data_IF_312995420881
#
_entry.id   IF_312995420881
#
_cell.length_a   1.000
_cell.length_b   1.000
_cell.length_c   1.000
_cell.angle_alpha   90.00
_cell.angle_beta   90.00
_cell.angle_gamma   90.00
#
_symmetry.space_group_name_H-M   'P 1'
#
loop_
_entity.id
_entity.type
_entity.pdbx_description
1 polymer ?
#
# COMPACT_ATOMS: atom_id res chain seq x y z
N UNK A 1 74.45 -7.27 -3.69
CA UNK A 1 73.09 -6.54 -3.11
C UNK A 1 72.74 -5.50 -4.26
N UNK A 2 71.84 -5.57 -4.62
CA UNK A 2 71.03 -5.22 -5.76
C UNK A 2 69.77 -3.90 -5.66
N UNK A 3 69.47 -3.07 -5.65
CA UNK A 3 67.99 -2.25 -5.27
C UNK A 3 67.56 -2.37 -6.31
N UNK A 4 66.54 -2.77 -6.49
CA UNK A 4 65.40 -2.62 -7.43
C UNK A 4 64.24 -1.57 -7.15
N UNK A 5 64.37 -0.54 -7.99
CA UNK A 5 63.07 0.68 -7.66
C UNK A 5 62.72 0.41 -8.55
N UNK A 6 60.98 0.21 -7.94
CA UNK A 6 60.06 0.20 -9.35
C UNK A 6 59.19 1.81 -8.71
N UNK A 7 59.34 2.58 -9.38
CA UNK A 7 58.53 4.09 -9.58
C UNK A 7 57.52 3.20 -10.58
N UNK A 8 56.23 3.64 -10.05
CA UNK A 8 54.79 3.13 -10.65
C UNK A 8 54.40 4.46 -11.16
N UNK A 9 53.93 5.10 -12.55
CA UNK A 9 53.79 6.25 -13.22
C UNK A 9 52.21 6.12 -13.17
N UNK A 10 51.49 6.47 -12.27
CA UNK A 10 49.87 6.50 -12.59
C UNK A 10 49.87 7.81 -13.90
N UNK A 11 49.14 7.50 -15.20
CA UNK A 11 48.03 8.20 -15.82
C UNK A 11 47.11 9.00 -15.70
N UNK A 12 46.86 10.21 -15.67
CA UNK A 12 45.22 10.70 -15.46
C UNK A 12 43.86 10.01 -17.04
N UNK A 13 43.23 9.21 -16.60
CA UNK A 13 42.17 9.07 -17.51
C UNK A 13 41.49 10.17 -17.20
N UNK A 14 41.18 11.08 -18.75
CA UNK A 14 40.26 12.08 -18.51
C UNK A 14 39.02 11.60 -19.29
N UNK A 15 37.69 11.26 -18.19
CA UNK A 15 36.70 10.97 -18.89
C UNK A 15 36.14 12.33 -19.76
N UNK A 16 35.48 12.56 -20.89
CA UNK A 16 35.11 13.79 -21.31
C UNK A 16 33.30 13.48 -21.61
N UNK A 17 32.81 13.73 -20.52
CA UNK A 17 31.05 13.39 -20.95
C UNK A 17 30.45 14.72 -21.80
N UNK A 18 30.42 13.99 -23.07
CA UNK A 18 29.34 14.93 -24.36
C UNK A 18 27.78 14.94 -23.76
N UNK A 19 27.19 15.74 -23.16
CA UNK A 19 25.65 15.86 -22.71
C UNK A 19 24.84 16.38 -24.12
N UNK A 20 23.98 15.17 -24.64
CA UNK A 20 23.30 16.14 -25.94
C UNK A 20 22.20 16.06 -25.26
N UNK A 21 21.69 17.51 -25.05
CA UNK A 21 20.18 18.19 -24.72
C UNK A 21 19.48 17.60 -26.03
N UNK A 22 18.19 17.40 -25.96
CA UNK A 22 17.09 16.95 -26.50
C UNK A 22 15.91 18.05 -26.54
N UNK A 23 15.82 18.74 -26.78
CA UNK A 23 14.40 19.93 -26.31
C UNK A 23 13.56 19.57 -26.90
N UNK A 24 12.12 18.72 -27.13
CA UNK A 24 11.25 18.41 -27.70
C UNK A 24 10.51 19.57 -26.90
N UNK A 25 9.80 20.52 -27.96
CA UNK A 25 8.80 21.34 -27.83
C UNK A 25 7.50 21.08 -27.90
N UNK A 26 6.84 20.95 -26.82
CA UNK A 26 5.27 20.51 -27.44
C UNK A 26 4.38 21.39 -26.45
N UNK A 27 4.00 22.38 -27.77
CA UNK A 27 2.82 23.10 -27.66
C UNK A 27 1.66 22.32 -26.49
N UNK A 28 0.69 23.11 -25.88
CA UNK A 28 -0.54 23.26 -25.54
C UNK A 28 -1.33 24.40 -25.69
N UNK A 29 -2.42 24.30 -26.23
CA UNK A 29 -3.37 25.34 -26.90
C UNK A 29 -4.46 25.49 -25.30
N UNK A 30 -4.58 26.70 -24.91
CA UNK A 30 -5.97 26.62 -24.04
C UNK A 30 -6.86 26.77 -25.05
N UNK A 31 -8.12 26.03 -24.30
CA UNK A 31 -9.53 26.14 -25.01
C UNK A 31 -10.08 26.93 -23.20
N UNK A 32 -11.02 27.98 -23.92
CA UNK A 32 -11.86 28.63 -22.43
C UNK A 32 -12.66 28.11 -21.45
N UNK A 33 -12.80 28.23 -20.14
CA UNK A 33 -13.60 28.15 -19.50
C UNK A 33 -15.44 28.70 -19.77
N UNK A 34 -16.52 27.56 -19.39
CA UNK A 34 -17.60 28.00 -19.56
C UNK A 34 -18.01 28.22 -18.35
N UNK A 35 -18.51 28.95 -17.75
CA UNK A 35 -19.49 29.12 -16.33
C UNK A 35 -20.69 28.96 -17.05
N UNK A 36 -20.99 27.95 -15.64
CA UNK A 36 -22.31 27.73 -15.80
C UNK A 36 -22.64 27.19 -14.45
N UNK A 37 -23.17 28.80 -13.86
CA UNK A 37 -24.38 28.80 -13.09
C UNK A 37 -25.35 28.15 -13.04
N UNK A 38 -25.71 27.62 -11.61
CA UNK A 38 -26.87 26.97 -11.36
C UNK A 38 -27.62 26.99 -9.51
N UNK A 39 -27.49 27.71 -8.78
CA UNK A 39 -28.30 27.76 -7.92
C UNK A 39 -29.77 27.58 -8.17
N UNK A 40 -30.50 26.75 -7.40
CA UNK A 40 -31.10 26.98 -6.11
C UNK A 40 -31.84 25.86 -5.24
N UNK A 41 -31.62 26.17 -4.01
CA UNK A 41 -32.74 26.28 -2.91
C UNK A 41 -34.23 24.87 -2.93
N UNK A 42 -33.49 24.68 -2.05
CA UNK A 42 -35.14 23.04 -1.96
C UNK A 42 -35.28 23.56 0.02
N UNK A 43 -36.03 23.89 0.24
CA UNK A 43 -37.36 24.24 1.29
C UNK A 43 -37.01 22.46 2.48
N UNK A 44 -36.52 23.16 3.38
CA UNK A 44 -37.09 21.90 4.39
C UNK A 44 -38.66 22.25 4.66
N UNK A 45 -39.40 21.29 4.88
CA UNK A 45 -40.94 21.15 5.66
C UNK A 45 -40.51 20.14 6.37
N UNK A 46 -40.54 20.42 7.48
CA UNK A 46 -41.19 19.17 9.20
C UNK A 46 -42.49 19.36 9.01
N UNK A 47 -42.64 17.62 9.17
CA UNK A 47 -43.83 17.56 9.15
C UNK A 47 -44.17 16.12 10.32
N UNK A 48 -44.14 16.43 11.41
CA UNK A 48 -44.29 15.09 12.19
C UNK A 48 -45.68 14.71 12.23
N UNK A 49 -45.59 13.35 12.19
CA UNK A 49 -47.26 12.03 11.98
C UNK A 49 -46.32 10.72 12.54
N UNK A 50 -46.91 10.27 13.46
CA UNK A 50 -47.93 9.44 13.79
C UNK A 50 -47.34 8.01 13.56
N UNK A 51 -46.53 7.06 14.72
CA UNK A 51 -46.16 5.70 15.04
C UNK A 51 -47.72 4.93 14.66
N UNK A 52 -47.09 3.71 13.94
CA UNK A 52 -48.31 2.14 13.73
C UNK A 52 -47.83 1.69 14.97
N UNK A 53 -49.08 0.68 15.34
CA UNK A 53 -48.70 -0.44 16.05
C UNK A 53 -47.77 -1.72 15.82
N UNK A 54 -47.34 -2.55 16.76
CA UNK A 54 -46.40 -3.69 16.28
C UNK A 54 -47.00 -4.44 15.70
N UNK A 55 -46.51 -5.42 14.93
CA UNK A 55 -47.31 -6.79 14.48
C UNK A 55 -46.57 -7.94 15.07
N UNK A 56 -47.34 -8.59 15.65
CA UNK A 56 -46.50 -9.91 16.50
C UNK A 56 -45.43 -10.35 16.10
N UNK A 57 -44.34 -11.48 16.20
CA UNK A 57 -43.62 -11.71 15.52
C UNK A 57 -43.40 -13.29 15.32
N UNK A 58 -44.21 -13.38 13.83
CA UNK A 58 -44.38 -14.62 13.38
C UNK A 58 -42.64 -15.10 12.99
N UNK A 59 -43.39 -16.59 13.66
CA UNK A 59 -41.97 -17.16 13.59
C UNK A 59 -41.37 -18.04 12.72
N UNK A 60 -40.85 -16.91 11.68
CA UNK A 60 -39.95 -17.01 10.48
C UNK A 60 -38.70 -17.78 11.32
N UNK A 61 -38.25 -18.79 11.08
CA UNK A 61 -36.45 -19.36 10.98
C UNK A 61 -35.82 -18.53 9.81
N UNK A 62 -35.07 -17.73 11.17
CA UNK A 62 -34.22 -17.41 9.63
C UNK A 62 -33.24 -18.11 8.40
N UNK A 63 -33.78 -18.01 7.36
CA UNK A 63 -33.66 -19.13 5.97
C UNK A 63 -31.88 -18.71 5.96
N UNK A 64 -31.26 -19.66 6.52
CA UNK A 64 -29.69 -19.44 6.78
C UNK A 64 -29.18 -20.25 5.12
N UNK A 65 -29.17 -19.13 4.50
CA UNK A 65 -28.35 -19.14 3.63
C UNK A 65 -27.16 -20.14 3.58
N UNK A 66 -26.86 -21.18 2.84
CA UNK A 66 -26.00 -22.26 2.63
C UNK A 66 -24.79 -20.53 2.75
N UNK A 67 -24.20 -20.98 4.45
CA UNK A 67 -22.68 -19.74 4.42
C UNK A 67 -21.79 -20.95 3.41
N UNK A 68 -21.95 -19.83 2.10
CA UNK A 68 -20.41 -20.59 1.36
C UNK A 68 -19.25 -20.73 2.09
N UNK A 69 -18.89 -21.89 1.58
CA UNK A 69 -17.63 -22.48 1.97
C UNK A 69 -16.54 -21.95 2.85
N UNK A 70 -15.94 -21.03 1.51
CA UNK A 70 -15.43 -19.87 0.72
C UNK A 70 -15.34 -18.86 1.38
N UNK A 71 -14.45 -17.92 1.82
CA UNK A 71 -14.34 -16.32 2.38
C UNK A 71 -13.78 -15.77 1.89
N UNK A 72 -13.88 -14.33 1.32
CA UNK A 72 -13.17 -13.42 0.83
C UNK A 72 -13.06 -12.24 1.47
N UNK A 73 -12.08 -11.93 2.31
CA UNK A 73 -11.88 -10.72 3.08
C UNK A 73 -10.78 -9.61 2.76
N UNK A 74 -10.95 -8.65 2.91
CA UNK A 74 -10.24 -7.33 2.17
C UNK A 74 -9.29 -7.07 3.46
N UNK A 75 -8.30 -7.07 3.19
CA UNK A 75 -7.26 -6.85 4.23
C UNK A 75 -6.43 -5.70 3.87
N UNK A 76 -6.46 -4.82 2.55
CA UNK A 76 -6.87 -3.70 2.27
C UNK A 76 -7.10 -3.58 0.63
N UNK A 77 -6.71 -1.72 0.02
CA UNK A 77 -7.08 -2.08 -0.83
C UNK A 77 -6.22 -2.62 -2.35
N UNK A 78 -7.15 -3.74 -3.23
CA UNK A 78 -6.56 -4.28 -3.85
C UNK A 78 -5.94 -5.97 -3.10
N UNK A 79 -6.03 -6.00 -2.34
CA UNK A 79 -5.24 -7.11 -0.99
C UNK A 79 -6.18 -7.82 -0.61
N UNK A 80 -6.38 -8.83 -0.91
CA UNK A 80 -7.57 -9.96 0.06
C UNK A 80 -6.89 -11.17 0.35
N UNK A 81 -7.80 -11.79 1.50
CA UNK A 81 -7.60 -13.29 1.85
C UNK A 81 -8.54 -14.31 1.57
N UNK A 82 -8.28 -15.15 1.48
CA UNK A 82 -9.21 -16.16 0.32
C UNK A 82 -9.33 -17.35 1.81
N UNK A 83 -10.26 -17.92 2.83
CA UNK A 83 -10.20 -18.82 3.64
C UNK A 83 -11.47 -19.76 3.20
N UNK A 84 -11.27 -20.69 4.41
CA UNK A 84 -12.30 -22.17 3.89
C UNK A 84 -12.73 -22.85 5.21
N UNK A 85 -13.84 -22.59 4.80
CA UNK A 85 -14.41 -23.99 6.04
C UNK A 85 -13.88 -25.25 6.18
N UNK A 86 -13.69 -26.09 4.93
CA UNK A 86 -12.85 -27.19 4.51
C UNK A 86 -12.44 -27.34 3.31
N UNK A 87 -11.76 -28.29 2.82
CA UNK A 87 -10.65 -28.18 1.64
C UNK A 87 -11.38 -28.22 0.42
N UNK A 88 -11.02 -26.95 -0.72
CA UNK A 88 -11.40 -27.11 -1.65
C UNK A 88 -10.59 -27.13 -3.07
N UNK A 89 -10.90 -26.70 -3.92
CA UNK A 89 -10.07 -26.57 -5.27
C UNK A 89 -10.41 -25.56 -5.78
N UNK A 90 -10.06 -24.34 -5.93
CA UNK A 90 -9.86 -23.09 -6.55
C UNK A 90 -9.52 -23.21 -8.00
N UNK A 91 -9.99 -22.46 -8.93
CA UNK A 91 -9.35 -22.23 -10.04
C UNK A 91 -8.32 -20.82 -9.40
N UNK A 92 -6.70 -21.09 -10.27
CA UNK A 92 -6.26 -19.93 -10.17
C UNK A 92 -6.31 -18.74 -11.05
N UNK A 93 -7.47 -18.56 -11.37
CA UNK A 93 -8.24 -17.30 -12.05
C UNK A 93 -9.08 -16.46 -10.88
N UNK A 94 -8.88 -15.01 -11.67
CA UNK A 94 -9.73 -14.28 -10.73
C UNK A 94 -10.35 -13.16 -12.01
N UNK A 95 -11.75 -12.94 -11.68
CA UNK A 95 -12.71 -12.08 -11.86
C UNK A 95 -12.91 -10.99 -11.41
N UNK A 96 -12.40 -10.02 -12.18
CA UNK A 96 -12.09 -8.33 -11.17
C UNK A 96 -13.20 -7.62 -12.43
N UNK A 97 -14.54 -7.02 -11.58
CA UNK A 97 -15.30 -5.95 -12.07
C UNK A 97 -15.11 -4.71 -11.56
N UNK A 98 -16.04 -3.82 -12.18
CA UNK A 98 -15.38 -2.15 -11.72
C UNK A 98 -16.87 -1.64 -11.67
N UNK A 99 -17.27 -1.21 -10.38
CA UNK A 99 -18.85 -0.80 -10.36
C UNK A 99 -19.10 0.80 -11.57
N UNK A 100 -20.02 0.46 -12.18
CA UNK A 100 -20.16 1.33 -13.46
C UNK A 100 -21.98 1.59 -13.69
N UNK A 101 -22.22 2.72 -13.35
CA UNK A 101 -23.61 3.16 -12.82
C UNK A 101 -24.19 2.15 -11.96
N UNK A 102 -25.26 1.26 -11.97
CA UNK A 102 -26.13 0.78 -11.15
C UNK A 102 -25.28 -0.80 -10.67
N UNK A 103 -24.41 -1.36 -11.65
CA UNK A 103 -23.82 -2.11 -12.02
C UNK A 103 -22.35 -2.74 -11.82
N UNK A 104 -21.71 -3.78 -12.23
CA UNK A 104 -20.24 -4.29 -12.21
C UNK A 104 -19.91 -4.76 -13.71
N UNK A 105 -18.91 -3.74 -14.33
CA UNK A 105 -18.70 -4.55 -15.20
C UNK A 105 -17.01 -5.12 -15.45
N UNK A 106 -17.06 -6.68 -16.04
CA UNK A 106 -16.22 -7.19 -15.77
C UNK A 106 -14.77 -6.25 -17.05
N UNK A 107 -13.63 -6.48 -16.33
CA UNK A 107 -12.12 -5.95 -16.57
C UNK A 107 -11.77 -7.22 -17.57
N UNK A 108 -11.97 -7.15 -19.01
CA UNK A 108 -11.69 -8.18 -19.96
C UNK A 108 -10.52 -8.57 -19.86
N UNK A 109 -9.72 -7.30 -20.45
CA UNK A 109 -8.02 -7.01 -21.01
C UNK A 109 -7.08 -6.97 -20.46
N UNK A 110 -7.27 -7.70 -18.95
CA UNK A 110 -6.40 -7.43 -17.66
C UNK A 110 -5.20 -8.58 -17.92
N UNK A 111 -4.28 -7.76 -17.94
CA UNK A 111 -2.93 -8.85 -18.78
C UNK A 111 -2.85 -8.99 -19.97
N UNK A 112 -3.56 -8.72 -20.67
CA UNK A 112 -3.92 -8.66 -22.46
C UNK A 112 -4.50 -10.29 -22.52
N UNK A 113 -5.63 -10.65 -21.42
CA UNK A 113 -6.89 -11.45 -21.59
C UNK A 113 -6.52 -12.33 -20.54
N UNK A 114 -5.57 -12.16 -19.82
CA UNK A 114 -4.97 -13.14 -19.42
C UNK A 114 -5.77 -13.06 -17.32
N UNK A 115 -6.52 -11.97 -17.11
CA UNK A 115 -7.23 -11.70 -15.83
C UNK A 115 -6.05 -11.71 -14.75
N UNK A 116 -6.82 -11.83 -14.07
CA UNK A 116 -6.33 -11.26 -12.12
C UNK A 116 -5.62 -13.24 -12.37
N UNK A 117 -4.83 -13.06 -11.40
CA UNK A 117 -4.25 -14.74 -11.05
C UNK A 117 -4.16 -14.81 -9.09
N UNK A 118 -4.07 -16.27 -8.66
CA UNK A 118 -4.02 -16.30 -7.40
C UNK A 118 -2.27 -16.47 -7.66
N UNK A 119 -1.69 -15.30 -6.98
CA UNK A 119 -0.36 -15.60 -7.23
C UNK A 119 0.22 -15.69 -5.65
N UNK A 120 0.60 -16.36 -5.00
CA UNK A 120 0.96 -15.60 -3.50
C UNK A 120 2.64 -15.36 -3.76
N UNK A 121 3.54 -15.60 -4.99
CA UNK A 121 4.89 -14.64 -5.37
C UNK A 121 4.86 -14.44 -6.53
N UNK A 122 5.98 -13.49 -6.68
CA UNK A 122 6.03 -12.98 -8.19
C UNK A 122 7.45 -13.70 -8.75
N UNK A 123 7.60 -14.83 -8.44
CA UNK A 123 8.82 -15.87 -9.02
C UNK A 123 7.79 -16.55 -9.87
N UNK A 124 6.64 -17.19 -9.09
CA UNK A 124 6.08 -18.58 -9.85
C UNK A 124 4.46 -18.32 -9.75
N UNK A 125 4.14 -17.75 -10.87
CA UNK A 125 2.29 -17.18 -10.76
C UNK A 125 1.96 -19.23 -10.58
N UNK A 126 0.40 -19.10 -9.74
CA UNK A 126 0.44 -20.18 -10.24
C UNK A 126 -0.83 -20.61 -10.98
N UNK A 127 -0.49 -21.67 -11.30
CA UNK A 127 -1.82 -21.85 -12.76
C UNK A 127 -2.24 -23.71 -12.58
N UNK A 128 -3.44 -23.44 -13.26
CA UNK A 128 -4.47 -24.87 -12.89
C UNK A 128 -5.42 -24.57 -11.86
N UNK A 129 -5.33 -25.40 -11.07
CA UNK A 129 -5.99 -25.34 -9.69
C UNK A 129 -5.08 -25.68 -8.43
N UNK A 130 -5.61 -24.49 -7.23
CA UNK A 130 -5.20 -24.41 -6.10
C UNK A 130 -6.03 -25.16 -4.85
N UNK A 131 -5.53 -26.06 -4.53
CA UNK A 131 -6.24 -26.65 -2.83
C UNK A 131 -5.92 -25.65 -1.87
N UNK A 132 -7.02 -25.39 -1.48
CA UNK A 132 -7.24 -24.62 -0.09
C UNK A 132 -7.81 -25.35 0.68
N UNK A 133 -7.04 -25.69 2.21
CA UNK A 133 -7.26 -26.20 3.20
C UNK A 133 -7.91 -24.50 4.37
N UNK A 134 -8.61 -25.36 5.42
CA UNK A 134 -9.13 -24.49 6.75
C UNK A 134 -7.65 -23.92 7.03
N UNK A 135 -6.52 -24.65 7.27
CA UNK A 135 -5.31 -24.06 8.04
C UNK A 135 -4.48 -23.24 7.20
N UNK A 136 -4.26 -23.00 5.81
CA UNK A 136 -3.77 -22.41 5.16
C UNK A 136 -4.54 -21.33 4.61
N UNK A 137 -4.68 -20.44 4.60
CA UNK A 137 -5.62 -19.26 4.26
C UNK A 137 -4.49 -18.91 3.16
N UNK A 138 -5.18 -18.33 1.78
CA UNK A 138 -4.27 -17.82 0.51
C UNK A 138 -4.41 -16.15 0.52
N UNK A 139 -3.34 -16.16 0.68
CA UNK A 139 -3.16 -14.23 0.26
C UNK A 139 -2.57 -14.13 -0.90
N UNK A 140 -3.22 -13.96 -1.73
CA UNK A 140 -2.34 -13.54 -3.13
C UNK A 140 -2.27 -11.98 -3.07
N UNK A 141 -0.80 -11.63 -3.69
CA UNK A 141 -0.18 -10.39 -4.05
C UNK A 141 -1.31 -9.81 -4.82
N UNK A 142 -1.52 -8.62 -3.62
CA UNK A 142 -2.28 -6.96 -4.13
C UNK A 142 -2.25 -6.83 -5.65
N UNK A 143 -3.27 -6.54 -6.28
CA UNK A 143 -3.81 -6.27 -7.31
C UNK A 143 -3.22 -4.70 -6.89
N UNK A 144 -1.88 -3.98 -7.92
CA UNK A 144 -1.96 -2.88 -7.67
C UNK A 144 -2.78 -1.45 -8.37
N UNK A 145 -4.12 -2.15 -9.08
CA UNK A 145 -4.92 -1.28 -9.92
C UNK A 145 -4.73 -1.12 -11.15
N UNK A 146 -3.14 -1.83 -11.70
CA UNK A 146 -2.60 -1.76 -12.79
C UNK A 146 -3.09 -2.27 -14.58
N UNK A 147 -3.46 -2.45 -15.54
CA UNK A 147 -4.24 -3.16 -16.27
C UNK A 147 -3.25 -4.12 -16.86
N UNK A 148 -1.95 -3.96 -17.10
CA UNK A 148 -1.21 -5.92 -16.68
C UNK A 148 -1.44 -6.36 -15.73
N UNK A 149 -2.59 -6.64 -14.93
CA UNK A 149 -2.61 -7.49 -13.95
C UNK A 149 -1.63 -7.71 -12.60
N UNK A 150 -0.70 -6.10 -12.47
CA UNK A 150 0.69 -6.21 -11.81
C UNK A 150 0.43 -6.09 -10.80
N UNK A 151 -0.05 -7.78 -9.81
CA UNK A 151 0.59 -7.98 -8.90
C UNK A 151 2.15 -8.14 -8.82
N UNK A 152 2.52 -8.37 -9.66
CA UNK A 152 4.32 -8.34 -10.12
C UNK A 152 4.71 -7.60 -11.33
N UNK A 153 5.25 -6.51 -10.57
CA UNK A 153 5.98 -5.17 -11.59
C UNK A 153 6.75 -5.52 -12.69
N UNK A 154 7.61 -6.70 -12.69
CA UNK A 154 8.76 -6.98 -13.53
C UNK A 154 8.07 -6.62 -15.50
N UNK A 155 6.85 -7.34 -15.28
CA UNK A 155 6.71 -7.25 -16.83
C UNK A 155 6.07 -6.06 -17.40
N UNK A 156 5.44 -5.18 -16.30
CA UNK A 156 4.18 -4.73 -16.91
C UNK A 156 4.87 -3.20 -17.66
N UNK A 157 5.48 -3.24 -19.12
CA UNK A 157 5.60 -2.20 -19.87
C UNK A 157 4.01 -1.51 -20.63
N UNK A 158 3.89 -0.37 -20.20
CA UNK A 158 3.24 0.43 -20.50
C UNK A 158 1.75 0.88 -20.08
N UNK A 159 1.65 2.08 -19.22
CA UNK A 159 0.48 3.35 -19.10
C UNK A 159 -1.12 3.24 -18.97
N UNK A 160 -1.48 1.82 -18.74
CA UNK A 160 -3.21 1.92 -18.19
C UNK A 160 -3.58 1.39 -16.54
N UNK A 161 -3.64 2.63 -15.76
CA UNK A 161 -3.76 2.55 -14.63
C UNK A 161 -5.57 2.76 -15.02
N UNK A 162 -6.14 1.54 -13.60
CA UNK A 162 -7.29 1.79 -13.67
C UNK A 162 -7.21 2.75 -12.66
N UNK A 163 -8.76 3.51 -13.10
CA UNK A 163 -8.70 4.71 -12.16
C UNK A 163 -9.72 4.49 -10.95
N UNK A 164 -9.07 5.10 -9.50
CA UNK A 164 -9.98 4.41 -8.46
C UNK A 164 -11.51 4.35 -8.72
N UNK A 165 -12.09 3.84 -7.72
CA UNK A 165 -13.68 3.33 -7.52
C UNK A 165 -13.63 2.10 -6.90
N UNK A 166 -14.98 1.98 -6.60
CA UNK A 166 -15.30 0.31 -6.48
C UNK A 166 -14.78 -0.82 -7.66
N UNK A 167 -14.74 -1.87 -6.82
CA UNK A 167 -14.46 -2.94 -7.54
C UNK A 167 -15.06 -4.53 -7.00
N UNK A 168 -15.15 -5.26 -7.60
CA UNK A 168 -15.56 -6.57 -7.53
C UNK A 168 -14.55 -7.48 -7.54
N UNK A 169 -13.94 -8.06 -6.61
CA UNK A 169 -13.16 -9.29 -6.94
C UNK A 169 -13.90 -10.67 -6.49
N UNK A 170 -14.23 -11.58 -7.57
CA UNK A 170 -14.67 -12.74 -7.78
C UNK A 170 -13.76 -13.73 -7.85
N UNK A 171 -13.74 -15.14 -7.40
CA UNK A 171 -13.45 -16.60 -7.01
C UNK A 171 -13.73 -17.48 -7.76
N UNK A 172 -13.47 -18.68 -8.48
CA UNK A 172 -13.90 -19.53 -8.73
C UNK A 172 -13.39 -21.03 -8.53
N UNK A 173 -14.43 -21.78 -7.97
CA UNK A 173 -13.99 -23.16 -8.06
C UNK A 173 -13.16 -23.48 -9.39
N UNK A 174 -12.36 -24.87 -9.34
CA UNK A 174 -11.32 -25.47 -10.15
C UNK A 174 -12.64 -26.03 -11.69
N UNK A 175 -13.91 -26.21 -10.89
CA UNK A 175 -15.24 -26.82 -12.06
C UNK A 175 -15.40 -25.23 -12.70
N UNK A 176 -14.78 -24.28 -12.28
CA UNK A 176 -15.94 -23.18 -12.92
C UNK A 176 -16.56 -22.39 -12.45
N UNK A 177 -17.40 -22.97 -11.05
CA UNK A 177 -18.18 -22.33 -10.58
C UNK A 177 -17.98 -21.45 -9.37
N UNK A 178 -18.47 -20.18 -9.97
CA UNK A 178 -18.24 -18.78 -8.86
C UNK A 178 -18.31 -18.99 -7.62
N UNK A 179 -17.41 -19.46 -6.66
CA UNK A 179 -17.36 -19.66 -5.41
C UNK A 179 -17.82 -18.22 -4.06
N UNK A 180 -16.87 -17.21 -4.31
CA UNK A 180 -17.28 -16.09 -3.58
C UNK A 180 -16.94 -15.02 -4.10
N UNK A 181 -17.68 -13.93 -4.01
CA UNK A 181 -17.09 -12.44 -4.31
C UNK A 181 -16.89 -11.32 -3.18
N UNK A 182 -16.16 -10.30 -3.31
CA UNK A 182 -15.66 -9.33 -2.35
C UNK A 182 -15.65 -7.82 -2.63
N UNK A 183 -16.45 -6.82 -2.37
CA UNK A 183 -16.55 -5.74 -3.10
C UNK A 183 -15.56 -4.50 -2.06
N UNK A 184 -14.21 -4.18 -3.02
CA UNK A 184 -14.05 -2.71 -2.10
C UNK A 184 -13.30 -1.90 -3.01
N UNK A 185 -12.51 -1.19 -2.13
CA UNK A 185 -12.53 0.31 -2.76
C UNK A 185 -11.19 0.45 -3.12
N UNK A 186 -11.03 0.80 -4.62
CA UNK A 186 -9.43 1.29 -4.96
C UNK A 186 -9.64 3.26 -4.12
N UNK A 187 -8.59 3.35 -3.82
CA UNK A 187 -8.69 5.08 -3.10
C UNK A 187 -8.13 5.61 -4.02
N UNK A 188 -8.95 7.09 -4.25
CA UNK A 188 -8.01 7.79 -5.03
C UNK A 188 -6.65 8.27 -5.33
N UNK A 189 -5.89 8.50 -6.43
CA UNK A 189 -4.45 8.94 -6.17
C UNK A 189 -3.37 7.92 -7.13
N UNK A 190 -2.10 8.14 -6.88
CA UNK A 190 -1.28 7.25 -7.72
C UNK A 190 -1.13 5.77 -6.83
N UNK A 191 -0.57 4.65 -7.50
CA UNK A 191 -0.86 3.30 -7.10
C UNK A 191 0.15 3.17 -6.06
N UNK A 192 1.50 4.51 -6.04
CA UNK A 192 2.66 4.27 -4.77
C UNK A 192 1.49 4.84 -3.54
N UNK A 193 -0.02 5.58 -3.80
CA UNK A 193 -0.49 5.64 -2.20
C UNK A 193 -1.05 4.33 -1.56
N UNK A 194 -1.33 3.56 -1.92
CA UNK A 194 -2.14 2.03 -1.60
C UNK A 194 -1.28 1.77 -0.63
N UNK A 195 -0.20 1.45 -0.92
CA UNK A 195 0.64 1.07 0.35
C UNK A 195 0.39 1.77 1.91
N UNK A 196 0.92 2.93 1.42
CA UNK A 196 0.76 4.02 2.66
C UNK A 196 -0.84 3.80 3.44
N UNK A 197 -2.18 3.94 2.28
CA UNK A 197 -3.48 3.76 3.05
C UNK A 197 -3.22 2.61 3.78
N UNK A 198 -2.76 1.25 2.89
CA UNK A 198 -2.87 -0.04 3.85
C UNK A 198 -1.91 0.46 4.95
N UNK A 199 -0.66 0.65 5.16
CA UNK A 199 -0.22 1.07 6.12
C UNK A 199 -0.83 1.43 7.35
N UNK A 200 -1.51 2.57 6.62
CA UNK A 200 -2.13 3.79 8.09
C UNK A 200 -3.77 3.33 8.44
N UNK A 201 -4.17 1.84 8.45
CA UNK A 201 -5.18 1.32 8.21
C UNK A 201 -5.22 0.30 9.80
N UNK A 202 -6.13 0.62 10.66
CA UNK A 202 -6.38 0.14 11.84
C UNK A 202 -4.86 -0.09 12.52
N UNK A 203 -4.49 0.76 12.55
CA UNK A 203 -2.96 0.81 13.74
C UNK A 203 -3.68 0.62 15.05
N UNK A 204 -3.30 -0.33 15.84
CA UNK A 204 -3.55 -0.42 17.14
C UNK A 204 -2.55 0.02 18.45
N UNK A 205 -1.39 -0.49 17.73
CA UNK A 205 0.06 -0.16 18.51
C UNK A 205 1.52 -0.15 18.15
N UNK A 206 2.48 0.55 18.83
CA UNK A 206 3.28 0.64 17.66
C UNK A 206 4.36 1.29 19.18
N UNK A 207 5.25 1.32 18.83
CA UNK A 207 7.05 2.16 19.39
C UNK A 207 7.87 2.94 18.24
N UNK A 208 8.50 4.09 18.82
CA UNK A 208 8.76 5.15 18.16
C UNK A 208 10.52 5.33 18.39
N UNK A 209 11.47 5.43 17.48
CA UNK A 209 12.63 5.64 17.69
C UNK A 209 12.74 6.72 16.40
N UNK A 210 14.04 7.34 17.19
CA UNK A 210 14.92 8.74 16.49
C UNK A 210 15.85 7.41 15.88
N UNK A 211 16.31 7.28 14.79
CA UNK A 211 17.10 6.15 13.90
C UNK A 211 18.60 7.50 13.24
N UNK A 212 19.71 6.27 12.93
CA UNK A 212 21.07 7.40 12.64
C UNK A 212 20.52 6.77 11.21
N UNK A 213 21.48 6.98 10.45
CA UNK A 213 22.17 6.66 8.78
C UNK A 213 22.78 5.52 9.71
N UNK A 214 22.61 4.81 8.72
CA UNK A 214 23.32 3.60 8.20
C UNK A 214 24.76 3.52 7.89
N UNK A 215 25.60 4.88 8.37
CA UNK A 215 26.61 5.12 8.07
C UNK A 215 28.21 4.04 8.26
N UNK A 216 28.76 3.38 7.44
CA UNK A 216 29.52 2.49 7.68
C UNK A 216 29.01 0.93 7.11
N UNK A 217 27.52 0.80 7.00
CA UNK A 217 27.57 -0.39 6.04
C UNK A 217 26.96 -0.12 4.79
N UNK A 218 28.60 -0.77 3.47
CA UNK A 218 28.50 -0.41 2.24
C UNK A 218 27.42 -1.58 1.63
N UNK A 219 26.73 -1.17 0.76
CA UNK A 219 25.83 -2.20 0.38
C UNK A 219 23.80 -1.94 1.23
N UNK A 220 24.11 -1.39 2.42
CA UNK A 220 22.44 -1.17 2.85
C UNK A 220 21.57 -1.20 2.08
N UNK A 221 20.72 -2.41 2.59
CA UNK A 221 19.13 -2.66 1.71
C UNK A 221 18.05 -2.54 2.69
N UNK A 222 17.06 -1.72 2.88
CA UNK A 222 15.87 -2.28 3.66
C UNK A 222 15.10 -3.16 3.09
N UNK A 223 15.42 -3.65 2.46
CA UNK A 223 15.17 -5.26 1.93
C UNK A 223 15.62 -6.81 2.50
N UNK A 224 16.56 -6.53 3.15
CA UNK A 224 17.36 -7.10 4.23
C UNK A 224 16.41 -7.30 5.48
N UNK A 225 16.53 -8.78 6.31
CA UNK A 225 15.55 -9.24 7.44
C UNK A 225 15.04 -8.37 8.79
N UNK A 226 14.97 -8.46 9.83
CA UNK A 226 14.82 -7.04 10.50
C UNK A 226 16.13 -7.95 11.27
N UNK A 227 17.23 -6.96 12.18
CA UNK A 227 17.81 -6.65 13.31
C UNK A 227 17.31 -6.18 14.28
N UNK A 228 18.22 -6.76 14.91
CA UNK A 228 17.63 -5.91 16.70
C UNK A 228 18.42 -4.75 16.65
N UNK A 229 17.60 -3.52 16.57
CA UNK A 229 18.44 -2.37 17.19
C UNK A 229 17.99 -1.52 15.82
N UNK A 230 17.03 -2.33 15.27
CA UNK A 230 17.45 -1.46 14.16
C UNK A 230 15.76 -1.13 13.33
N UNK A 231 15.40 -0.05 12.87
CA UNK A 231 14.20 -0.05 11.67
C UNK A 231 14.52 0.04 10.77
N UNK A 232 13.78 -0.35 9.89
CA UNK A 232 13.63 -0.80 8.32
C UNK A 232 15.53 -1.05 8.01
N UNK A 233 16.23 -1.19 8.34
CA UNK A 233 17.91 -1.61 8.58
C UNK A 233 18.75 -0.39 9.43
N UNK A 234 18.03 0.64 9.66
CA UNK A 234 18.56 1.92 10.13
C UNK A 234 19.01 1.97 11.61
N UNK A 235 19.64 1.91 12.23
CA UNK A 235 20.22 1.43 13.58
C UNK A 235 19.61 2.80 14.12
N UNK A 236 18.63 2.22 15.79
CA UNK A 236 18.36 3.18 16.81
C UNK A 236 19.56 4.67 17.38
N UNK A 237 18.91 5.68 17.19
CA UNK A 237 19.69 6.72 17.49
C UNK A 237 19.64 6.59 18.97
N UNK A 238 17.91 6.13 19.34
CA UNK A 238 17.55 6.38 20.81
C UNK A 238 16.49 5.03 20.77
N UNK A 239 16.35 4.64 22.10
CA UNK A 239 15.88 3.24 22.25
C UNK A 239 14.04 3.94 22.24
N UNK A 240 13.55 2.36 21.32
CA UNK A 240 12.49 2.44 21.09
C UNK A 240 11.08 2.91 22.24
N UNK A 241 10.26 3.47 22.41
CA UNK A 241 9.37 3.87 23.40
C UNK A 241 7.68 3.50 22.36
N UNK A 242 6.68 3.22 23.50
CA UNK A 242 5.41 3.29 23.00
C UNK A 242 4.94 4.29 22.52
N UNK A 243 3.98 4.53 21.62
CA UNK A 243 3.61 5.51 20.95
C UNK A 243 2.31 5.44 21.49
N UNK A 244 2.05 7.38 21.84
CA UNK A 244 0.77 7.63 22.74
C UNK A 244 -0.61 7.18 21.88
N UNK A 245 -1.82 7.00 21.95
CA UNK A 245 -2.61 6.47 21.18
C UNK A 245 -2.96 7.84 19.80
N UNK A 246 -3.24 8.78 20.33
CA UNK A 246 -3.40 10.07 19.62
C UNK A 246 -2.48 10.17 18.54
N UNK A 247 -0.88 10.39 19.04
CA UNK A 247 -0.01 9.74 18.02
C UNK A 247 -0.20 9.21 16.98
N UNK A 248 -0.56 7.79 17.47
CA UNK A 248 -0.86 6.47 16.83
C UNK A 248 -1.78 6.75 15.28
N UNK A 249 -2.82 7.75 16.34
CA UNK A 249 -4.07 8.14 15.58
C UNK A 249 -3.28 9.22 13.94
N UNK A 250 -2.76 10.28 14.87
CA UNK A 250 -2.36 11.27 13.75
C UNK A 250 -1.40 9.88 12.35
N UNK A 251 -0.42 9.76 12.92
CA UNK A 251 0.44 8.47 11.96
C UNK A 251 -0.82 7.94 11.37
N UNK A 252 -2.09 7.35 11.10
CA UNK A 252 -2.70 6.46 10.44
C UNK A 252 -3.27 7.88 9.98
N UNK A 253 -3.15 8.60 9.90
CA UNK A 253 -4.34 9.61 9.39
C UNK A 253 -3.15 10.49 8.28
N UNK A 254 -2.18 10.74 8.71
CA UNK A 254 -0.52 11.36 7.99
C UNK A 254 -1.02 9.74 6.71
N UNK A 255 -0.50 8.82 6.70
CA UNK A 255 -0.51 7.62 5.99
C UNK A 255 -1.57 7.48 4.94
N UNK A 256 -2.55 7.56 5.35
CA UNK A 256 -4.21 7.61 4.57
C UNK A 256 -4.71 9.08 3.82
N UNK A 257 -4.21 9.93 4.09
CA UNK A 257 -4.27 11.90 3.19
C UNK A 257 -3.61 11.08 2.10
N UNK A 258 -4.68 11.65 1.23
CA UNK A 258 -4.93 11.64 -0.74
C UNK A 258 -3.94 12.36 -1.19
N UNK A 259 -3.79 13.83 -0.58
CA UNK A 259 -3.25 14.85 -1.49
C UNK A 259 -1.84 15.22 -1.04
N UNK A 260 -1.30 14.06 0.46
CA UNK A 260 -0.98 14.49 1.17
C UNK A 260 1.13 14.34 0.53
N UNK A 261 1.12 14.00 -0.73
CA UNK A 261 2.30 13.11 -1.18
C UNK A 261 2.56 13.51 -2.43
N UNK A 262 3.98 13.70 -3.15
CA UNK A 262 4.33 13.96 -4.27
C UNK A 262 5.35 12.64 -4.74
N UNK A 263 4.59 11.44 -5.12
CA UNK A 263 5.69 10.46 -5.64
C UNK A 263 5.85 10.41 -7.09
N UNK A 264 5.64 11.68 -7.81
CA UNK A 264 6.65 12.63 -8.89
C UNK A 264 7.77 12.64 -8.87
N UNK A 265 8.09 13.36 -7.88
CA UNK A 265 9.53 14.08 -7.14
C UNK A 265 10.38 12.83 -7.11
N UNK A 266 11.51 13.04 -7.36
CA UNK A 266 13.23 12.24 -7.59
C UNK A 266 13.98 13.61 -6.78
N UNK A 267 14.16 12.98 -5.22
CA UNK A 267 15.50 14.11 -5.02
C UNK A 267 16.09 13.58 -4.65
N UNK A 268 17.40 14.06 -4.60
CA UNK A 268 18.90 13.38 -4.37
C UNK A 268 18.86 14.77 -3.23
N UNK A 269 18.64 14.14 -2.10
CA UNK A 269 18.63 14.51 -0.61
C UNK A 269 19.63 13.76 0.52
N UNK A 270 20.45 14.88 1.24
CA UNK A 270 21.08 13.46 2.47
C UNK A 270 20.45 13.51 3.13
N UNK A 271 19.38 12.53 3.68
CA UNK A 271 18.92 11.83 4.63
C UNK A 271 19.34 12.18 5.83
N UNK A 272 18.38 13.01 7.06
CA UNK A 272 18.67 13.39 8.29
C UNK A 272 17.54 13.11 9.20
N UNK A 273 17.84 13.99 10.15
CA UNK A 273 16.33 13.47 11.09
C UNK A 273 15.82 12.98 10.87
N UNK A 274 15.67 11.59 11.22
CA UNK A 274 14.91 10.34 11.03
C UNK A 274 14.31 10.11 12.37
N UNK A 275 12.93 9.81 12.03
CA UNK A 275 11.99 9.06 13.20
C UNK A 275 11.07 7.45 12.30
N UNK A 276 11.38 6.56 13.43
CA UNK A 276 11.09 5.36 12.52
C UNK A 276 10.28 4.97 13.55
N UNK A 277 9.01 4.21 13.23
CA UNK A 277 7.85 3.73 13.88
C UNK A 277 7.88 1.83 13.48
N UNK A 278 7.54 1.07 14.95
CA UNK A 278 7.05 0.02 13.75
C UNK A 278 5.71 -0.17 14.80
N UNK A 279 5.06 -0.46 13.86
CA UNK A 279 3.46 -0.75 14.19
C UNK A 279 2.78 -1.70 13.61
N UNK A 280 1.83 -2.30 14.87
CA UNK A 280 1.40 -3.48 14.67
C UNK A 280 -0.32 -2.91 14.07
N UNK A 281 -0.54 -3.19 13.20
CA UNK A 281 -2.22 -3.10 12.68
C UNK A 281 -3.09 -4.31 12.41
N UNK A 282 -3.79 -4.46 12.86
CA UNK A 282 -5.67 -5.14 12.80
C UNK A 282 -5.66 -5.42 11.39
N UNK A 283 -5.73 -6.60 11.18
CA UNK A 283 -6.16 -7.64 9.79
C UNK A 283 -7.51 -7.11 9.63
N UNK A 284 -8.15 -7.04 8.56
CA UNK A 284 -10.05 -7.96 8.85
C UNK A 284 -9.91 -9.12 7.94
N UNK A 285 -10.12 -10.04 8.87
CA UNK A 285 -10.01 -11.53 8.25
C UNK A 285 -11.14 -12.56 9.08
N UNK A 286 -11.61 -13.12 7.88
CA UNK A 286 -12.63 -14.18 8.56
C UNK A 286 -12.78 -14.91 9.45
N UNK A 287 -10.94 -15.32 9.61
CA UNK A 287 -10.36 -16.17 10.41
C UNK A 287 -10.22 -15.39 11.73
N UNK A 288 -9.43 -15.99 12.93
CA UNK A 288 -8.70 -15.70 14.35
C UNK A 288 -8.22 -14.37 14.35
N UNK A 289 -8.40 -13.55 14.67
CA UNK A 289 -7.70 -12.52 14.55
C UNK A 289 -6.58 -11.96 14.51
N UNK A 290 -5.94 -11.27 13.35
CA UNK A 290 -4.45 -11.73 13.26
C UNK A 290 -4.12 -10.21 13.22
N UNK A 291 -2.86 -9.92 13.58
CA UNK A 291 -2.18 -8.91 13.69
C UNK A 291 -0.54 -8.49 11.87
N UNK A 292 -0.76 -7.91 11.62
CA UNK A 292 0.38 -7.75 10.83
C UNK A 292 1.66 -6.22 11.56
N UNK A 293 2.44 -6.68 11.47
CA UNK A 293 3.46 -5.58 11.75
C UNK A 293 4.35 -5.28 10.50
N UNK A 294 4.63 -3.61 10.54
CA UNK A 294 5.48 -2.85 9.99
C UNK A 294 6.04 -1.69 10.35
N UNK A 295 7.22 -1.30 9.57
CA UNK A 295 7.81 -0.27 9.89
C UNK A 295 7.80 0.86 8.95
N UNK A 296 7.60 2.16 9.53
CA UNK A 296 7.60 2.97 8.71
C UNK A 296 8.61 4.06 9.07
N UNK A 297 9.72 4.86 8.49
CA UNK A 297 10.90 5.59 8.34
C UNK A 297 10.23 7.03 7.74
N UNK A 298 10.50 8.03 8.58
CA UNK A 298 9.90 8.97 7.85
C UNK A 298 11.38 9.80 8.41
N UNK A 299 12.05 10.33 7.16
CA UNK A 299 12.76 11.62 6.85
C UNK A 299 12.30 13.17 6.76
N UNK A 300 12.25 13.78 7.70
CA UNK A 300 12.13 15.12 7.66
C UNK A 300 12.67 16.21 6.81
N UNK A 301 14.15 15.32 6.56
CA UNK A 301 14.70 16.66 5.96
C UNK A 301 14.05 16.56 4.26
N UNK A 302 14.24 15.08 4.04
CA UNK A 302 14.32 14.92 2.72
C UNK A 302 12.73 14.81 2.59
N UNK A 303 11.74 15.11 3.53
CA UNK A 303 10.41 15.04 3.36
C UNK A 303 10.08 13.41 2.93
N UNK A 304 10.84 12.63 2.97
CA UNK A 304 11.02 11.04 2.45
C UNK A 304 9.96 10.11 3.42
N UNK A 305 9.16 9.23 2.96
CA UNK A 305 9.10 7.96 3.73
C UNK A 305 8.91 7.07 2.76
N UNK A 306 8.96 5.93 4.04
CA UNK A 306 9.43 4.51 3.96
C UNK A 306 8.52 3.73 4.32
N UNK A 307 7.76 2.78 3.80
CA UNK A 307 6.98 1.97 4.42
C UNK A 307 7.34 0.28 4.13
N UNK A 308 8.00 -0.30 5.22
CA UNK A 308 8.66 -1.71 5.02
C UNK A 308 7.71 -2.75 5.86
N UNK A 309 7.07 -3.53 4.81
CA UNK A 309 6.57 -5.03 5.77
C UNK A 309 7.71 -6.13 5.04
N UNK A 310 7.35 -7.15 5.84
CA UNK A 310 7.17 -8.55 5.70
C UNK A 310 7.80 -9.05 4.53
N UNK A 311 8.03 -9.70 3.54
CA UNK A 311 7.79 -10.35 2.98
C UNK A 311 7.20 -11.93 2.82
N UNK A 312 6.99 -12.49 2.05
CA UNK A 312 6.67 -14.11 1.73
C UNK A 312 8.16 -14.73 2.51
N UNK A 313 7.69 -15.84 3.31
CA UNK A 313 8.39 -16.42 4.39
C UNK A 313 10.16 -17.00 3.33
N UNK A 314 10.76 -16.58 3.87
CA UNK A 314 12.02 -16.44 3.12
C UNK A 314 12.41 -15.54 1.79
N UNK A 315 11.72 -14.54 1.82
CA UNK A 315 12.06 -13.33 0.82
C UNK A 315 12.28 -12.24 1.51
N UNK A 316 13.09 -11.27 0.61
CA UNK A 316 13.08 -10.25 0.91
C UNK A 316 11.85 -9.35 1.38
N UNK A 317 11.73 -8.47 2.55
CA UNK A 317 10.84 -7.33 2.70
C UNK A 317 10.43 -6.60 1.72
N UNK A 318 9.27 -5.86 1.58
CA UNK A 318 8.83 -5.12 0.42
C UNK A 318 9.20 -3.61 1.37
N UNK A 319 9.38 -2.89 0.28
CA UNK A 319 9.87 -1.70 0.52
C UNK A 319 9.03 -0.63 -0.71
N UNK A 320 8.09 -0.02 0.15
CA UNK A 320 7.63 1.48 -0.08
C UNK A 320 7.94 2.62 0.17
N UNK A 321 8.39 3.27 -1.36
CA UNK A 321 8.96 4.75 -0.64
C UNK A 321 7.94 5.89 -1.89
N UNK A 322 8.26 6.96 -0.59
CA UNK A 322 7.70 8.42 -1.29
C UNK A 322 7.84 9.75 -0.55
N UNK A 323 7.39 11.10 -1.14
CA UNK A 323 7.19 11.53 -0.68
C UNK A 323 6.25 12.71 -0.41
N UNK A 324 6.45 13.34 1.15
CA UNK A 324 5.68 13.62 1.47
C UNK A 324 5.80 15.54 1.65
N UNK A 325 5.67 16.21 0.69
CA UNK A 325 5.99 17.51 0.60
C UNK A 325 4.60 18.19 0.85
N UNK A 326 3.21 17.64 0.09
CA UNK A 326 2.57 18.94 1.04
C UNK A 326 1.95 18.38 2.27
N UNK A 327 3.15 17.73 2.69
CA UNK A 327 2.58 17.65 4.16
C UNK A 327 3.39 17.32 5.20
N UNK A 328 4.72 18.51 4.91
CA UNK A 328 5.68 18.56 5.57
C UNK A 328 5.62 18.59 6.69
N UNK A 329 4.75 20.02 7.46
CA UNK A 329 4.19 20.60 8.61
C UNK A 329 3.64 19.26 9.34
N UNK A 330 2.34 18.48 8.78
CA UNK A 330 2.34 17.66 9.28
C UNK A 330 2.44 16.53 10.18
N UNK A 331 3.57 16.09 9.42
CA UNK A 331 4.84 15.05 9.56
C UNK A 331 5.83 15.75 11.08
N UNK A 332 6.42 17.14 10.75
CA UNK A 332 6.97 17.22 11.66
C UNK A 332 6.51 17.63 12.73
N UNK A 333 5.12 17.91 12.95
CA UNK A 333 4.31 18.52 14.12
C UNK A 333 4.43 17.05 14.65
N UNK A 334 3.47 16.19 14.77
CA UNK A 334 3.72 14.49 15.03
C UNK A 334 5.42 14.02 15.23
N UNK A 335 6.57 14.78 14.69
CA UNK A 335 8.05 14.21 15.07
C UNK A 335 8.12 14.94 16.22
N UNK A 336 7.87 16.07 16.34
CA UNK A 336 8.16 17.25 16.99
C UNK A 336 7.38 16.62 18.58
N UNK A 337 5.73 16.45 18.70
CA UNK A 337 4.53 15.99 19.44
C UNK A 337 5.27 14.78 20.38
N UNK A 338 5.82 13.98 19.35
CA UNK A 338 6.71 12.73 20.05
C UNK A 338 7.82 13.13 20.72
N UNK A 339 8.93 13.57 19.94
CA UNK A 339 10.36 13.98 20.25
C UNK A 339 10.08 15.31 21.23
N UNK A 340 9.54 15.75 22.39
CA UNK A 340 9.85 17.53 22.81
C UNK A 340 11.00 17.67 22.97
N UNK A 341 11.73 16.90 23.14
CA UNK A 341 13.71 16.76 23.84
C UNK A 341 14.01 17.27 23.02
N UNK A 342 13.81 16.79 21.82
CA UNK A 342 14.67 16.40 19.79
C UNK A 342 14.87 18.45 19.39
N UNK A 343 15.57 19.09 19.98
CA UNK A 343 15.48 20.12 19.19
C UNK A 343 15.94 20.16 17.64
N UNK A 344 16.76 19.12 16.98
CA UNK A 344 17.03 19.24 15.82
C UNK A 344 15.84 19.04 15.25
N UNK A 345 14.45 18.56 15.45
CA UNK A 345 13.27 18.53 15.01
C UNK A 345 12.17 19.26 14.87
N UNK A 346 12.72 20.33 15.41
CA UNK A 346 12.15 21.44 15.61
C UNK A 346 12.67 22.58 14.27
N UNK A 347 13.48 22.44 13.71
CA UNK A 347 14.15 23.27 12.44
C UNK A 347 13.12 23.15 11.21
N UNK A 348 12.76 23.87 10.71
CA UNK A 348 11.87 24.20 9.46
C UNK A 348 13.02 23.36 8.27
#
# INVERSE_FOLDING_TARGET
MTHISLRSRALPLTFTFAVALVTAACSRSRGPSLDVSASPSAQARSTAATLPSAPAPDGSSPDTKPSSPLVLTEVGPGSFEIATTREISLGASLELERAEGDGFVRLADLDGGKGLTLTTSCAAPLSGCVSLTPERPLVPVAWSGLHCAAQCNGSCRAEASYTPGKYRVSVATCEGRRASELAFVMPEGPIEGLERAWAGAKLVSGVVARLALPSGKPGWDMTEPRAKGEMAGMPERTPERPIDPRALTALGEILRKKDGYDDRIMKRCLMSRIVGFRVTRELTTTGPARSAELEIVMDLQCAKIFVVREGAAGKKRVVHASHFDPQREAVAALARDLFPEAKDLRAP
#
